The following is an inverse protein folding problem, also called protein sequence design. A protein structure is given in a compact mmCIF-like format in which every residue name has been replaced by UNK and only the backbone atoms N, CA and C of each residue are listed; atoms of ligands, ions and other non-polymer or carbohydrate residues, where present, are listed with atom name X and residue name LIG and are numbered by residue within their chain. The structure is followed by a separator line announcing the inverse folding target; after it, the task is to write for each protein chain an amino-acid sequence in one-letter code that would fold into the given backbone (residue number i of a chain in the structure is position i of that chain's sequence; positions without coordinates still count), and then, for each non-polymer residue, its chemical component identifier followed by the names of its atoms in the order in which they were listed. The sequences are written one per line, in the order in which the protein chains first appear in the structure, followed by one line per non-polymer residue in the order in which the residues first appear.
data_IF_095418034061
#
_entry.id   IF_095418034061
#
_cell.length_a   1.000
_cell.length_b   1.000
_cell.length_c   1.000
_cell.angle_alpha   90.00
_cell.angle_beta   90.00
_cell.angle_gamma   90.00
#
_symmetry.space_group_name_H-M   'P 1'
#
loop_
_entity.id
_entity.type
_entity.pdbx_description
1 polymer ?
#
# COMPACT_ATOMS: atom_id res chain seq x y z
N UNK A 1 -12.06 -14.78 -3.90
CA UNK A 1 -12.08 -13.44 -4.13
C UNK A 1 -12.87 -12.52 -4.70
N UNK A 2 -12.99 -11.31 -3.77
CA UNK A 2 -13.86 -10.15 -3.72
C UNK A 2 -13.29 -9.05 -5.28
N UNK A 3 -14.18 -8.41 -6.03
CA UNK A 3 -13.77 -7.34 -6.21
C UNK A 3 -14.50 -5.74 -6.20
N UNK A 4 -13.66 -4.77 -6.18
CA UNK A 4 -13.91 -2.94 -6.05
C UNK A 4 -13.64 -2.59 -6.83
N UNK A 5 -14.38 -0.97 -6.80
CA UNK A 5 -13.63 0.15 -7.95
C UNK A 5 -12.49 0.81 -6.82
N UNK A 6 -11.67 0.84 -7.77
CA UNK A 6 -10.36 1.89 -7.50
C UNK A 6 -10.72 3.43 -7.11
N UNK A 7 -11.28 3.71 -6.03
CA UNK A 7 -11.94 4.75 -5.75
C UNK A 7 -13.04 5.36 -6.65
N UNK A 8 -13.73 6.44 -6.93
CA UNK A 8 -14.32 6.68 -7.74
C UNK A 8 -14.42 6.61 -8.73
N UNK A 9 -13.42 5.95 -9.13
CA UNK A 9 -13.02 5.39 -10.98
C UNK A 9 -14.22 4.17 -11.69
N UNK A 10 -14.34 4.18 -12.86
CA UNK A 10 -14.77 2.60 -13.41
C UNK A 10 -13.37 1.50 -13.12
N UNK A 11 -12.62 1.48 -13.06
CA UNK A 11 -11.74 0.53 -12.64
C UNK A 11 -11.75 -0.88 -11.47
N UNK A 12 -12.04 -1.97 -12.33
CA UNK A 12 -11.91 -2.96 -11.08
C UNK A 12 -10.84 -3.78 -10.53
N UNK A 13 -11.04 -3.98 -9.19
CA UNK A 13 -9.31 -4.41 -8.92
C UNK A 13 -10.20 -5.84 -7.66
N UNK A 14 -8.63 -6.52 -7.41
CA UNK A 14 -9.07 -7.23 -6.25
C UNK A 14 -9.32 -6.62 -4.97
N UNK A 15 -10.27 -6.60 -4.26
CA UNK A 15 -10.04 -6.53 -2.36
C UNK A 15 -8.92 -6.35 -1.55
N UNK A 16 -7.75 -6.98 -2.40
CA UNK A 16 -6.43 -7.65 -1.64
C UNK A 16 -5.75 -6.96 -3.11
N UNK A 17 -4.70 -6.11 -2.10
CA UNK A 17 -3.18 -5.40 -3.73
C UNK A 17 -2.26 -6.78 -2.91
N UNK A 18 -1.63 -7.49 -3.91
CA UNK A 18 -0.03 -8.04 -3.39
C UNK A 18 0.83 -6.69 -3.12
N UNK A 19 1.17 -6.46 -2.08
CA UNK A 19 2.62 -5.62 -1.71
C UNK A 19 3.74 -6.24 -2.13
N UNK A 20 4.58 -5.76 -2.93
CA UNK A 20 6.13 -6.28 -3.51
C UNK A 20 7.05 -6.23 -3.15
N UNK A 21 7.16 -5.41 -2.07
CA UNK A 21 8.34 -4.38 -1.56
C UNK A 21 9.38 -5.89 -0.77
N UNK A 22 8.73 -7.06 -0.18
CA UNK A 22 9.70 -8.34 0.14
C UNK A 22 10.81 -8.56 -1.07
N UNK A 23 10.12 -7.99 -2.85
CA UNK A 23 11.24 -8.65 -3.75
C UNK A 23 12.29 -8.14 -3.95
N UNK A 24 13.78 -9.21 -4.12
CA UNK A 24 14.55 -8.64 -4.58
C UNK A 24 15.35 -9.45 -3.52
N UNK A 25 16.80 -8.83 -3.50
CA UNK A 25 18.28 -9.13 -2.95
C UNK A 25 18.93 -8.64 -1.80
N UNK A 26 18.32 -6.76 -1.91
CA UNK A 26 18.60 -5.92 -0.73
C UNK A 26 18.88 -6.23 0.68
N UNK A 27 17.83 -7.52 1.29
CA UNK A 27 17.74 -7.96 2.47
C UNK A 27 17.80 -9.29 2.50
N UNK A 28 18.42 -9.97 3.98
CA UNK A 28 18.39 -11.27 4.00
C UNK A 28 16.55 -12.32 4.11
N UNK A 29 15.92 -11.26 4.38
CA UNK A 29 14.19 -11.54 4.67
C UNK A 29 13.46 -11.97 3.16
N UNK A 30 13.96 -10.67 2.15
CA UNK A 30 13.51 -10.70 0.87
C UNK A 30 13.37 -11.90 0.51
N UNK A 31 12.52 -11.80 -0.90
CA UNK A 31 12.26 -12.99 -2.11
C UNK A 31 12.95 -12.80 -3.13
N UNK A 32 13.79 -13.62 -3.51
CA UNK A 32 14.82 -14.03 -4.55
C UNK A 32 13.52 -13.81 -5.84
N UNK A 33 14.03 -13.78 -7.23
CA UNK A 33 13.23 -14.10 -8.45
C UNK A 33 12.52 -15.48 -8.42
N UNK A 34 13.08 -16.23 -7.69
CA UNK A 34 12.30 -17.78 -8.01
C UNK A 34 10.85 -17.90 -6.80
N UNK A 35 11.45 -17.44 -5.66
CA UNK A 35 10.66 -17.24 -4.48
C UNK A 35 9.50 -16.36 -4.60
N UNK A 36 9.85 -15.44 -5.56
CA UNK A 36 8.61 -13.78 -5.52
C UNK A 36 7.99 -14.36 -7.09
N UNK A 37 8.65 -15.05 -8.09
CA UNK A 37 8.10 -15.60 -8.42
C UNK A 37 6.44 -16.65 -8.39
N UNK A 38 6.68 -17.64 -7.36
CA UNK A 38 5.80 -18.00 -7.23
C UNK A 38 4.66 -17.99 -6.09
N UNK A 39 4.83 -16.94 -5.17
CA UNK A 39 4.24 -15.85 -4.77
C UNK A 39 3.12 -15.20 -5.64
N UNK A 40 3.42 -14.76 -6.56
CA UNK A 40 2.63 -13.74 -8.04
C UNK A 40 1.76 -14.92 -8.82
N UNK A 41 2.32 -15.86 -9.33
CA UNK A 41 1.79 -16.86 -9.28
C UNK A 41 0.54 -17.31 -8.42
N UNK A 42 1.18 -17.46 -7.34
CA UNK A 42 -0.74 -17.93 -6.45
C UNK A 42 -1.05 -16.78 -6.14
N UNK A 43 -0.76 -15.27 -6.03
CA UNK A 43 -1.73 -14.52 -6.36
C UNK A 43 -2.79 -14.30 -6.65
N UNK A 44 -1.88 -14.59 -8.64
CA UNK A 44 -2.74 -14.74 -9.75
C UNK A 44 -3.76 -16.13 -9.81
N UNK A 45 -3.40 -17.53 -8.88
CA UNK A 45 -4.63 -18.58 -8.94
C UNK A 45 -5.29 -18.19 -7.52
N UNK A 46 -5.04 -17.40 -7.11
CA UNK A 46 -6.05 -17.36 -5.81
C UNK A 46 -7.10 -16.03 -6.54
N UNK A 47 -7.12 -15.44 -7.63
CA UNK A 47 -7.68 -14.41 -8.13
C UNK A 47 -7.29 -13.09 -7.64
N UNK A 48 -6.45 -13.12 -7.42
CA UNK A 48 -5.68 -11.38 -7.18
C UNK A 48 -4.95 -10.59 -8.44
N UNK A 49 -5.54 -9.18 -8.81
CA UNK A 49 -5.40 -8.58 -10.19
C UNK A 49 -5.00 -7.63 -9.39
N UNK A 50 -4.85 -7.35 -8.42
CA UNK A 50 -3.94 -5.70 -7.82
C UNK A 50 -2.72 -6.10 -7.06
N UNK A 51 -1.15 -5.33 -7.99
CA UNK A 51 -0.11 -5.74 -7.41
C UNK A 51 0.61 -4.43 -7.41
N UNK A 52 0.94 -4.26 -6.40
CA UNK A 52 1.73 -3.12 -5.89
C UNK A 52 3.21 -2.66 -5.77
N UNK A 53 4.08 -2.31 -6.44
CA UNK A 53 5.76 -2.04 -6.19
C UNK A 53 5.78 -0.30 -6.20
N UNK A 54 7.22 -0.59 -6.18
CA UNK A 54 7.91 1.10 -6.57
C UNK A 54 9.01 0.91 -7.05
N UNK A 55 9.65 2.17 -7.44
CA UNK A 55 10.92 2.26 -8.41
C UNK A 55 12.21 1.76 -7.07
N UNK A 56 11.58 2.62 -6.01
CA UNK A 56 12.89 2.65 -4.83
C UNK A 56 12.60 0.66 -4.14
N UNK A 57 12.06 0.01 -4.25
CA UNK A 57 11.89 -1.19 -3.68
C UNK A 57 12.91 -2.15 -4.39
N UNK A 58 14.26 -2.52 -3.49
CA UNK A 58 15.42 -3.17 -3.93
C UNK A 58 16.33 -2.88 -5.30
N UNK A 59 15.87 -1.32 -5.39
CA UNK A 59 16.46 -0.53 -6.54
C UNK A 59 16.14 -0.56 -8.21
N UNK A 60 14.53 -1.13 -7.96
CA UNK A 60 14.07 -1.71 -9.00
C UNK A 60 13.78 -3.02 -9.14
N UNK A 61 14.11 -4.19 -8.65
CA UNK A 61 14.54 -5.25 -8.56
C UNK A 61 13.09 -6.08 -8.58
N UNK A 62 12.19 -5.36 -7.59
CA UNK A 62 10.45 -5.50 -7.36
C UNK A 62 10.02 -5.50 -8.44
N UNK A 63 10.07 -4.55 -9.21
CA UNK A 63 9.58 -3.99 -10.86
C UNK A 63 9.69 -4.91 -11.56
N UNK A 64 11.20 -5.16 -11.65
CA UNK A 64 11.30 -6.28 -12.56
C UNK A 64 11.27 -7.90 -12.28
N UNK A 65 11.22 -8.28 -11.30
CA UNK A 65 10.40 -9.73 -10.72
C UNK A 65 9.20 -9.10 -11.25
N UNK A 66 8.12 -8.33 -10.90
CA UNK A 66 6.82 -8.74 -11.19
C UNK A 66 7.07 -8.11 -12.91
N UNK A 67 7.18 -7.27 -13.11
CA UNK A 67 7.03 -7.28 -15.08
C UNK A 67 7.56 -8.75 -15.74
N UNK A 68 8.46 -9.53 -15.22
CA UNK A 68 8.89 -10.83 -15.30
C UNK A 68 7.89 -11.77 -15.32
N UNK A 69 6.94 -11.67 -13.95
CA UNK A 69 6.29 -12.92 -14.52
C UNK A 69 4.76 -12.38 -15.17
N UNK A 70 4.31 -11.34 -14.57
CA UNK A 70 3.40 -10.93 -15.41
C UNK A 70 2.92 -10.96 -16.79
N UNK A 71 4.07 -10.32 -17.49
CA UNK A 71 4.97 -10.88 -18.86
C UNK A 71 4.42 -11.98 -19.77
N UNK A 72 4.17 -12.77 -18.92
CA UNK A 72 3.51 -14.29 -19.29
C UNK A 72 2.22 -14.65 -19.32
N UNK A 73 1.34 -13.72 -18.98
CA UNK A 73 -0.10 -13.38 -18.57
C UNK A 73 -0.68 -12.71 -20.18
N UNK A 74 -1.89 -12.35 -19.96
CA UNK A 74 -2.61 -11.77 -20.66
C UNK A 74 -2.19 -10.23 -19.83
N UNK A 75 -1.99 -8.84 -19.87
CA UNK A 75 -1.64 -7.82 -19.22
C UNK A 75 -3.08 -6.68 -19.34
N UNK A 76 -3.89 -6.95 -19.48
CA UNK A 76 -5.07 -6.50 -19.29
C UNK A 76 -5.98 -7.15 -18.24
N UNK A 77 -5.62 -8.42 -17.45
CA UNK A 77 -6.15 -9.01 -16.66
C UNK A 77 -5.62 -8.12 -15.12
N UNK A 78 -4.48 -7.43 -15.65
CA UNK A 78 -3.90 -7.11 -13.97
C UNK A 78 -3.88 -5.02 -14.13
N UNK A 79 -4.22 -4.70 -12.47
CA UNK A 79 -3.90 -3.58 -12.20
C UNK A 79 -2.58 -3.62 -11.39
N UNK A 80 -1.47 -2.63 -12.14
CA UNK A 80 -0.49 -2.20 -11.51
C UNK A 80 -0.05 -1.04 -11.07
N UNK A 81 0.53 -0.92 -9.53
CA UNK A 81 0.66 -0.02 -9.34
C UNK A 81 1.93 -0.08 -9.07
N UNK A 82 2.80 1.14 -9.56
CA UNK A 82 4.48 1.52 -9.13
C UNK A 82 4.33 3.20 -8.33
N UNK A 83 5.43 3.45 -7.68
CA UNK A 83 5.47 4.78 -7.17
C UNK A 83 7.19 5.30 -7.55
N UNK A 84 6.68 6.67 -7.44
CA UNK A 84 8.08 7.88 -7.69
C UNK A 84 8.40 8.16 -6.14
N UNK A 85 9.78 8.99 -6.21
CA UNK A 85 9.80 10.05 -5.13
C UNK A 85 11.35 9.08 -4.97
N UNK A 86 11.58 8.29 -4.53
CA UNK A 86 12.94 7.52 -3.33
C UNK A 86 14.04 7.94 -4.49
N UNK A 87 15.27 8.01 -3.65
CA UNK A 87 16.48 8.28 -4.59
C UNK A 87 16.95 7.33 -5.48
N UNK A 88 16.80 6.95 -6.31
CA UNK A 88 17.78 5.56 -7.53
C UNK A 88 19.02 5.74 -7.43
N UNK A 89 19.92 6.97 -7.68
CA UNK A 89 20.84 7.00 -8.02
C UNK A 89 21.68 8.17 -6.83
N UNK A 90 22.40 7.69 -6.13
CA UNK A 90 23.29 8.80 -5.44
C UNK A 90 24.52 9.97 -5.85
N UNK A 91 24.73 9.75 -7.18
CA UNK A 91 25.54 9.94 -7.26
C UNK A 91 24.71 11.60 -8.23
N UNK A 92 23.28 11.41 -8.63
CA UNK A 92 22.57 12.05 -9.84
C UNK A 92 21.38 12.96 -9.04
N UNK A 93 21.30 13.95 -8.92
CA UNK A 93 20.96 15.07 -7.68
C UNK A 93 19.42 14.79 -8.28
N UNK A 94 19.27 14.25 -9.39
CA UNK A 94 17.69 14.11 -10.28
C UNK A 94 17.13 13.21 -10.20
N UNK A 95 18.13 12.17 -9.35
CA UNK A 95 17.23 10.89 -9.36
C UNK A 95 16.32 10.26 -8.28
N UNK A 96 15.88 11.10 -7.85
CA UNK A 96 14.44 11.29 -7.03
C UNK A 96 13.75 12.45 -6.95
N UNK A 97 12.86 12.41 -5.75
CA UNK A 97 11.94 13.74 -5.39
C UNK A 97 11.20 14.15 -6.64
N UNK A 98 10.06 14.99 -7.01
CA UNK A 98 8.68 14.91 -7.72
C UNK A 98 8.95 15.77 -8.80
N UNK A 99 10.14 16.69 -9.06
CA UNK A 99 9.85 17.49 -9.80
C UNK A 99 9.86 16.88 -11.86
N UNK A 100 9.89 17.31 -12.70
CA UNK A 100 8.66 17.44 -13.63
C UNK A 100 10.25 16.17 -14.37
N UNK A 101 11.35 16.57 -14.38
CA UNK A 101 12.56 15.92 -14.69
C UNK A 101 12.64 14.58 -14.41
N UNK A 102 12.19 14.36 -12.54
CA UNK A 102 12.50 12.88 -12.23
C UNK A 102 11.03 11.74 -12.33
N UNK A 103 9.98 12.64 -12.46
CA UNK A 103 9.16 11.79 -12.73
C UNK A 103 9.11 11.52 -13.56
N UNK A 104 9.68 11.89 -14.82
CA UNK A 104 9.59 11.48 -16.52
C UNK A 104 10.27 10.56 -16.46
N UNK A 105 11.20 10.78 -16.02
CA UNK A 105 12.78 10.20 -15.86
C UNK A 105 12.51 8.41 -15.32
N UNK A 106 11.73 8.42 -14.31
CA UNK A 106 11.54 7.48 -13.48
C UNK A 106 10.47 6.51 -13.91
N UNK A 107 9.33 7.25 -14.43
CA UNK A 107 8.45 6.49 -15.32
C UNK A 107 8.68 5.95 -16.13
N UNK A 108 9.70 6.22 -17.23
CA UNK A 108 10.76 5.46 -18.19
C UNK A 108 11.10 4.59 -17.53
N UNK A 109 11.68 4.46 -16.73
CA UNK A 109 12.25 3.32 -16.20
C UNK A 109 11.62 2.66 -15.54
N UNK A 110 10.46 2.81 -14.85
CA UNK A 110 10.00 2.10 -14.13
C UNK A 110 8.95 1.10 -15.59
N UNK A 111 8.41 2.35 -16.03
CA UNK A 111 8.36 1.36 -17.90
C UNK A 111 8.86 0.17 -18.84
N UNK A 112 10.04 0.41 -18.55
CA UNK A 112 11.31 -0.31 -19.09
C UNK A 112 11.79 -1.63 -18.24
N UNK A 113 11.57 -1.53 -16.82
CA UNK A 113 11.74 -2.32 -15.38
C UNK A 113 10.67 -3.21 -15.70
N UNK A 114 9.44 -3.18 -15.97
CA UNK A 114 7.97 -3.58 -15.62
C UNK A 114 7.93 -4.42 -17.33
N UNK A 115 8.26 -4.05 -18.33
CA UNK A 115 8.39 -4.30 -19.15
C UNK A 115 6.85 -4.35 -19.90
N UNK A 116 6.22 -2.76 -19.58
CA UNK A 116 5.00 -2.64 -20.15
C UNK A 116 4.86 -1.04 -20.88
N UNK A 117 4.19 -1.24 -21.62
CA UNK A 117 3.94 0.21 -22.02
C UNK A 117 3.25 0.89 -21.26
N UNK A 118 2.46 0.55 -20.33
CA UNK A 118 1.32 1.54 -19.44
C UNK A 118 1.52 0.88 -18.41
N UNK A 119 1.45 2.16 -17.20
CA UNK A 119 1.15 1.52 -15.88
C UNK A 119 -0.67 2.06 -14.99
N UNK A 120 -0.87 1.20 -15.02
CA UNK A 120 -2.08 1.44 -14.52
C UNK A 120 -2.88 2.28 -13.13
N UNK A 121 -1.60 2.34 -12.13
CA UNK A 121 -1.77 3.35 -10.98
C UNK A 121 -0.44 4.33 -10.60
N UNK A 122 -0.29 5.20 -11.15
CA UNK A 122 1.25 5.71 -10.60
C UNK A 122 0.84 6.60 -9.65
N UNK A 123 1.65 6.60 -8.72
CA UNK A 123 2.15 7.28 -7.43
C UNK A 123 2.62 7.79 -7.07
N UNK A 124 2.99 9.39 -6.18
CA UNK A 124 4.11 9.36 -5.61
C UNK A 124 3.94 8.92 -3.88
N UNK A 125 5.58 9.22 -3.77
CA UNK A 125 5.69 8.04 -2.98
C UNK A 125 5.94 8.59 -1.42
N UNK A 126 6.16 10.07 -1.63
CA UNK A 126 5.61 10.81 -0.57
C UNK A 126 5.46 11.95 -1.43
N UNK A 127 5.34 13.23 0.02
CA UNK A 127 5.15 14.66 -0.14
C UNK A 127 6.85 15.38 -0.81
N UNK A 128 6.94 16.24 -1.35
CA UNK A 128 8.19 16.80 -2.06
C UNK A 128 8.08 17.76 -1.49
N UNK A 129 8.53 18.97 -0.77
CA UNK A 129 8.42 20.26 -0.06
C UNK A 129 9.51 20.77 -1.05
N UNK A 130 9.99 20.76 -1.69
CA UNK A 130 11.51 21.12 -2.49
C UNK A 130 10.58 21.73 -3.95
N UNK A 131 9.50 20.81 -4.62
CA UNK A 131 9.25 20.76 -5.64
C UNK A 131 7.70 21.56 -5.32
N UNK A 132 7.25 23.06 -6.44
CA UNK A 132 6.00 22.93 -5.95
C UNK A 132 5.27 21.76 -7.03
N UNK A 133 3.94 21.70 -6.00
CA UNK A 133 3.09 20.70 -6.42
C UNK A 133 2.19 20.70 -7.77
N UNK A 134 2.47 22.12 -8.08
CA UNK A 134 2.25 22.25 -9.59
C UNK A 134 2.98 21.89 -10.29
N UNK A 135 4.01 21.95 -9.97
CA UNK A 135 5.06 21.08 -11.29
C UNK A 135 4.54 19.60 -11.82
N UNK A 136 4.48 19.18 -10.01
CA UNK A 136 4.56 17.29 -10.01
C UNK A 136 2.95 17.21 -10.75
N UNK A 137 2.12 17.93 -10.28
CA UNK A 137 0.47 17.40 -11.02
C UNK A 137 0.80 17.88 -12.67
N UNK A 138 1.35 18.63 -13.12
CA UNK A 138 1.50 18.65 -14.62
C UNK A 138 2.09 17.86 -14.90
N UNK A 139 3.05 17.34 -14.67
CA UNK A 139 4.10 16.13 -14.97
C UNK A 139 3.33 14.95 -14.90
N UNK A 140 2.66 14.78 -13.95
CA UNK A 140 1.65 13.05 -13.86
C UNK A 140 0.55 13.53 -15.13
N UNK A 141 -0.20 14.54 -15.02
CA UNK A 141 -0.99 14.69 -16.18
C UNK A 141 -0.87 14.61 -17.61
N UNK A 142 0.76 15.24 -17.51
CA UNK A 142 1.29 15.30 -18.69
C UNK A 142 1.60 13.33 -19.10
N UNK A 143 1.80 12.25 -18.07
CA UNK A 143 2.11 11.08 -18.69
C UNK A 143 0.89 10.66 -18.64
N UNK A 144 -0.63 11.45 -17.83
CA UNK A 144 -1.75 10.28 -18.51
C UNK A 144 -1.94 10.61 -19.47
N UNK A 145 -1.93 11.79 -20.20
CA UNK A 145 -2.39 11.87 -21.44
C UNK A 145 -1.73 11.91 -22.82
N UNK A 146 -0.79 11.36 -22.44
CA UNK A 146 0.50 10.71 -23.07
C UNK A 146 -0.05 8.99 -23.33
N UNK A 147 -0.81 8.59 -22.46
CA UNK A 147 -0.78 7.10 -22.21
C UNK A 147 -0.50 6.12 -21.82
N UNK A 148 0.88 6.99 -20.96
CA UNK A 148 1.55 6.13 -19.99
C UNK A 148 1.30 5.76 -18.61
N UNK A 149 -0.24 6.75 -18.15
CA UNK A 149 -0.52 6.32 -16.84
C UNK A 149 -1.94 6.13 -17.29
N UNK A 150 -2.52 5.41 -16.52
CA UNK A 150 -3.98 5.19 -15.91
C UNK A 150 -4.94 6.20 -15.29
N UNK A 151 -4.35 6.15 -14.09
CA UNK A 151 -5.03 6.99 -12.77
C UNK A 151 -3.61 7.70 -12.49
N UNK A 152 -3.95 8.61 -11.42
CA UNK A 152 -2.83 9.01 -10.26
C UNK A 152 -3.56 8.38 -8.89
N UNK A 153 -2.18 7.87 -8.22
CA UNK A 153 -2.83 7.99 -6.94
C UNK A 153 -1.25 8.55 -5.87
N UNK A 154 -1.10 9.27 -4.96
CA UNK A 154 -0.26 9.09 -3.73
C UNK A 154 -0.11 8.81 -2.36
N UNK A 155 0.72 8.59 -1.69
CA UNK A 155 0.92 7.79 -0.48
C UNK A 155 1.62 9.23 0.94
N UNK A 156 1.25 8.72 1.94
CA UNK A 156 1.81 8.96 2.91
C UNK A 156 2.45 10.69 3.58
N UNK A 157 1.16 11.06 3.33
CA UNK A 157 1.12 12.88 3.51
C UNK A 157 0.33 13.46 4.50
N UNK A 158 0.36 14.73 4.87
CA UNK A 158 -0.78 14.88 5.48
C UNK A 158 -2.05 15.45 4.53
N UNK A 159 -3.21 15.54 5.34
CA UNK A 159 -4.57 15.91 4.57
C UNK A 159 -4.21 17.02 4.10
N UNK A 160 -3.53 17.58 4.51
CA UNK A 160 -3.95 19.49 4.02
C UNK A 160 -2.96 19.63 2.85
N UNK A 161 -1.82 18.74 2.68
CA UNK A 161 -0.87 18.61 1.60
C UNK A 161 -1.88 17.70 0.35
N UNK A 162 -2.66 16.57 0.89
CA UNK A 162 -3.44 16.17 -0.18
C UNK A 162 -4.35 16.92 -0.42
N UNK A 163 -5.38 17.87 0.41
CA UNK A 163 -6.24 18.24 -0.11
C UNK A 163 -6.01 19.50 -0.61
N UNK A 164 -4.70 20.30 -0.50
CA UNK A 164 -3.75 21.36 -1.80
C UNK A 164 -3.72 20.76 -2.98
N UNK A 165 -3.39 19.58 -3.01
CA UNK A 165 -2.74 18.99 -4.31
C UNK A 165 -4.21 18.45 -5.45
N UNK A 166 -5.28 18.01 -4.71
CA UNK A 166 -6.49 17.93 -5.34
C UNK A 166 -7.24 19.16 -5.70
N UNK A 167 -7.20 20.22 -5.03
CA UNK A 167 -7.52 21.32 -5.23
C UNK A 167 -6.69 22.19 -6.40
N UNK A 168 -5.32 21.96 -6.22
CA UNK A 168 -4.18 22.95 -7.56
C UNK A 168 -4.93 21.93 -8.78
N UNK A 169 -5.08 19.72 -9.03
CA UNK A 169 -5.40 19.70 -10.18
C UNK A 169 -6.88 19.98 -10.10
N UNK A 170 -7.98 20.78 -9.46
CA UNK A 170 -9.18 20.74 -9.80
C UNK A 170 -8.80 22.46 -10.85
N UNK A 171 -8.22 23.14 -10.20
CA UNK A 171 -7.87 24.48 -10.60
C UNK A 171 -7.73 24.93 -11.83
N UNK A 172 -6.67 24.06 -12.40
CA UNK A 172 -5.72 24.00 -13.52
C UNK A 172 -6.20 22.63 -14.03
N UNK A 173 -7.18 22.16 -14.52
CA UNK A 173 -7.85 21.18 -15.25
C UNK A 173 -6.77 19.96 -15.28
N UNK A 174 -6.43 19.35 -14.67
CA UNK A 174 -5.38 18.36 -14.13
C UNK A 174 -6.12 17.01 -14.36
N UNK A 175 -6.01 15.81 -14.19
CA UNK A 175 -5.79 14.72 -13.81
C UNK A 175 -5.58 14.71 -11.99
N UNK A 176 -6.64 13.96 -11.66
CA UNK A 176 -6.81 14.40 -10.17
C UNK A 176 -6.50 13.00 -9.58
N UNK A 177 -5.82 13.06 -8.45
CA UNK A 177 -5.36 11.51 -7.21
C UNK A 177 -6.93 10.56 -7.29
N UNK A 178 -6.81 9.49 -7.72
CA UNK A 178 -8.18 8.75 -6.96
C UNK A 178 -7.78 7.44 -6.22
N UNK A 179 -6.78 7.71 -5.31
CA UNK A 179 -6.07 6.69 -4.40
C UNK A 179 -5.39 7.67 -3.85
N UNK A 180 -5.75 7.07 -1.90
CA UNK A 180 -4.23 7.39 -0.93
C UNK A 180 -3.89 5.92 -0.26
N UNK A 181 -2.05 6.14 -0.50
CA UNK A 181 -1.96 4.99 0.37
C UNK A 181 -1.43 5.49 1.58
N UNK A 182 -1.54 5.36 3.07
CA UNK A 182 -1.34 5.53 4.16
C UNK A 182 -1.32 4.16 4.92
N UNK A 183 0.08 4.68 6.16
CA UNK A 183 -0.11 3.63 7.33
C UNK A 183 -1.53 3.66 8.02
N UNK A 184 -2.48 2.33 7.96
CA UNK A 184 -3.77 2.08 8.69
C UNK A 184 -3.91 1.06 9.12
N UNK A 185 -3.86 0.74 9.95
CA UNK A 185 -4.34 -1.11 10.69
C UNK A 185 -4.74 -0.67 12.28
N UNK A 186 -5.40 -1.73 13.02
CA UNK A 186 -5.88 -1.29 14.28
C UNK A 186 -4.97 -0.82 15.89
N UNK A 187 -3.62 -1.16 15.49
CA UNK A 187 -2.98 -0.12 16.46
C UNK A 187 -2.59 0.79 15.84
N UNK A 188 -2.64 1.80 14.36
CA UNK A 188 -2.52 2.66 14.06
C UNK A 188 -4.02 3.34 13.35
N UNK A 189 -4.17 4.22 14.22
CA UNK A 189 -5.71 5.38 13.72
C UNK A 189 -5.53 6.17 13.29
N UNK A 190 -4.40 6.91 13.11
CA UNK A 190 -4.12 8.46 13.18
C UNK A 190 -4.95 9.07 11.77
N UNK A 191 -4.84 8.35 10.78
CA UNK A 191 -5.72 8.61 9.34
C UNK A 191 -7.35 8.91 9.21
N UNK A 192 -7.72 8.44 10.47
CA UNK A 192 -9.01 8.63 10.94
C UNK A 192 -9.47 9.76 11.28
N UNK A 193 -8.72 10.73 11.58
CA UNK A 193 -8.64 12.25 11.82
C UNK A 193 -9.07 12.82 10.97
N UNK A 194 -8.45 13.22 10.33
CA UNK A 194 -8.60 13.94 8.84
C UNK A 194 -8.66 13.10 7.65
N UNK A 195 -7.73 12.28 7.25
CA UNK A 195 -7.44 11.74 5.65
C UNK A 195 -8.67 11.20 5.33
N UNK A 196 -8.93 10.18 6.02
CA UNK A 196 -10.25 9.07 6.04
C UNK A 196 -11.42 10.18 5.65
N UNK A 197 -11.38 11.24 6.50
CA UNK A 197 -13.37 11.97 5.76
C UNK A 197 -12.95 13.10 4.92
N UNK A 198 -11.48 13.14 4.80
CA UNK A 198 -11.27 13.84 3.20
C UNK A 198 -11.48 12.90 2.14
N UNK A 199 -10.63 11.66 2.29
CA UNK A 199 -10.86 10.45 0.97
C UNK A 199 -12.45 9.93 0.71
N UNK A 200 -13.08 10.18 2.27
CA UNK A 200 -14.50 9.84 1.58
C UNK A 200 -15.35 11.21 1.09
N UNK A 201 -15.28 12.11 1.75
CA UNK A 201 -15.70 13.14 0.76
C UNK A 201 -15.51 13.45 -0.78
N UNK A 202 -14.29 13.12 -1.24
CA UNK A 202 -13.49 12.91 -2.36
C UNK A 202 -13.84 12.06 -3.02
N UNK A 203 -14.10 11.16 -2.92
CA UNK A 203 -14.47 9.90 -3.32
C UNK A 203 -13.09 9.53 -4.05
N UNK A 204 -12.39 9.38 -2.90
CA UNK A 204 -10.78 8.41 -2.99
C UNK A 204 -11.13 7.09 -2.15
N UNK A 205 -9.97 6.60 -2.99
CA UNK A 205 -9.70 5.25 -2.16
C UNK A 205 -8.49 4.95 -1.71
N UNK A 206 -8.94 4.59 -0.41
CA UNK A 206 -7.60 3.98 0.32
C UNK A 206 -7.15 2.52 0.29
N UNK A 207 -5.97 2.53 -0.10
CA UNK A 207 -4.92 1.21 -0.22
C UNK A 207 -4.19 1.30 1.10
N UNK A 208 -4.70 0.89 2.29
CA UNK A 208 -3.52 0.76 3.34
C UNK A 208 -2.12 0.02 3.35
N UNK A 209 -0.84 0.11 3.44
CA UNK A 209 -0.08 -0.31 3.73
C UNK A 209 0.03 -0.47 4.97
N UNK A 210 0.80 -1.49 5.72
CA UNK A 210 1.24 -2.49 6.74
C UNK A 210 -0.07 -2.57 7.33
N UNK A 211 -1.60 -3.80 7.18
CA UNK A 211 -2.65 -3.87 7.14
C UNK A 211 -2.72 -4.54 8.43
N UNK A 212 -1.57 -5.53 9.05
CA UNK A 212 -1.49 -5.92 10.31
C UNK A 212 -0.32 -5.68 10.97
N UNK A 213 -0.01 -4.46 11.35
CA UNK A 213 1.37 -3.33 11.66
C UNK A 213 2.63 -4.41 12.00
N UNK A 214 3.03 -5.06 10.00
CA UNK A 214 3.94 -5.26 9.77
C UNK A 214 4.42 -6.95 10.99
N UNK A 215 3.74 -6.92 11.29
CA UNK A 215 3.18 -8.60 12.01
C UNK A 215 2.85 -8.28 13.63
N UNK A 216 2.63 -6.99 13.96
CA UNK A 216 2.53 -7.17 15.42
C UNK A 216 1.31 -7.41 15.79
N UNK A 217 0.04 -7.42 14.56
CA UNK A 217 -1.18 -7.85 14.83
C UNK A 217 -1.37 -10.05 14.60
N UNK A 218 -0.26 -10.30 14.14
CA UNK A 218 -0.15 -11.40 13.27
C UNK A 218 0.19 -12.02 14.61
N UNK A 219 0.77 -12.02 15.81
CA UNK A 219 1.32 -12.88 16.41
C UNK A 219 1.12 -12.53 17.88
N UNK A 220 0.41 -12.97 19.31
CA UNK A 220 0.94 -12.97 20.72
C UNK A 220 1.73 -11.91 21.26
N UNK A 221 0.99 -10.50 21.78
CA UNK A 221 2.15 -9.79 22.39
C UNK A 221 3.51 -9.91 22.79
N UNK A 222 3.41 -11.04 23.85
CA UNK A 222 5.02 -11.50 24.23
C UNK A 222 5.85 -12.26 23.05
N UNK A 223 5.32 -12.11 21.62
CA UNK A 223 6.13 -12.75 20.07
C UNK A 223 6.66 -11.75 19.53
N UNK A 224 5.87 -10.77 19.69
CA UNK A 224 6.30 -9.45 18.97
C UNK A 224 7.91 -8.70 18.64
N UNK A 225 9.01 -9.19 19.60
CA UNK A 225 10.54 -9.24 18.74
C UNK A 225 10.55 -10.25 17.90
N UNK A 226 9.89 -11.84 17.66
CA UNK A 226 10.69 -12.88 16.82
C UNK A 226 11.07 -12.58 15.50
N UNK A 227 11.05 -11.76 15.01
CA UNK A 227 11.04 -12.15 13.96
C UNK A 227 12.35 -10.56 12.85
N UNK A 228 13.10 -10.73 11.93
CA UNK A 228 14.07 -9.98 11.52
C UNK A 228 13.34 -8.69 11.03
N UNK A 229 12.22 -8.75 10.68
CA UNK A 229 11.20 -8.11 10.21
C UNK A 229 10.92 -7.17 11.23
N UNK A 230 10.52 -7.69 12.20
CA UNK A 230 9.74 -7.33 13.25
C UNK A 230 11.01 -6.23 14.22
N UNK A 231 11.99 -6.91 14.30
CA UNK A 231 13.54 -5.89 14.81
C UNK A 231 13.22 -4.36 13.98
N UNK A 232 13.38 -4.62 12.14
CA UNK A 232 13.65 -3.52 11.90
C UNK A 232 12.26 -2.64 11.85
N UNK A 233 11.11 -3.06 11.73
CA UNK A 233 9.96 -2.24 12.04
C UNK A 233 9.92 -1.35 13.58
N UNK A 234 10.49 -2.43 14.43
CA UNK A 234 10.69 -1.38 16.15
C UNK A 234 12.15 -0.74 15.68
N UNK A 235 13.23 -0.88 14.86
CA UNK A 235 13.96 0.32 14.75
C UNK A 235 13.64 1.55 13.90
N UNK A 236 12.37 1.34 13.26
CA UNK A 236 11.26 2.51 12.26
C UNK A 236 10.94 3.33 13.55
N UNK A 237 10.36 3.14 14.30
CA UNK A 237 10.07 3.61 15.70
C UNK A 237 8.45 3.52 15.50
N UNK A 238 8.21 2.89 14.68
CA UNK A 238 6.47 2.60 14.93
C UNK A 238 5.48 2.76 15.84
N UNK A 239 4.65 3.52 16.04
CA UNK A 239 3.52 3.49 17.37
C UNK A 239 2.50 2.46 17.77
N UNK A 240 2.85 1.23 17.00
CA UNK A 240 1.83 0.18 17.30
C UNK A 240 1.97 -0.47 18.43
N UNK A 241 2.99 -0.24 19.55
CA UNK A 241 3.00 -0.48 21.27
C UNK A 241 2.52 0.51 22.33
N UNK A 242 2.21 1.88 21.55
CA UNK A 242 1.73 2.98 22.46
C UNK A 242 -0.01 2.79 22.23
N UNK A 243 -0.28 3.96 22.53
CA UNK A 243 -2.00 4.34 21.80
C UNK A 243 -3.18 3.02 22.39
N UNK A 244 -2.74 2.39 23.64
CA UNK A 244 -3.69 0.69 24.14
C UNK A 244 -3.14 -0.20 22.91
N UNK A 245 -1.95 -0.13 22.57
CA UNK A 245 -1.78 -1.33 21.10
C UNK A 245 -1.33 -2.65 22.21
N UNK A 246 -1.00 -2.46 22.97
CA UNK A 246 -1.20 -4.11 24.32
C UNK A 246 -2.23 -4.32 24.09
N UNK A 247 -3.28 -3.82 24.57
CA UNK A 247 -4.31 -4.09 24.69
C UNK A 247 -5.13 -4.59 23.34
N UNK A 248 -5.28 -3.71 22.63
CA UNK A 248 -5.73 -4.09 21.35
C UNK A 248 -4.75 -5.65 20.46
N UNK A 249 -3.65 -5.72 20.61
CA UNK A 249 -3.27 -7.06 19.95
C UNK A 249 -3.76 -7.92 20.73
N UNK A 250 -3.86 -8.51 22.39
CA UNK A 250 -4.51 -9.27 23.00
C UNK A 250 -5.76 -9.21 22.55
N UNK A 251 -6.39 -8.39 22.46
CA UNK A 251 -8.25 -8.72 21.87
C UNK A 251 -7.82 -9.42 20.58
N UNK A 252 -7.06 -8.98 20.01
CA UNK A 252 -7.08 -9.50 18.43
C UNK A 252 -6.78 -10.90 18.48
N UNK A 253 -6.11 -11.27 19.69
CA UNK A 253 -5.76 -12.79 19.95
C UNK A 253 -7.01 -13.46 20.52
N UNK A 254 -7.61 -13.29 21.14
CA UNK A 254 -8.67 -13.17 21.61
C UNK A 254 -9.87 -13.28 20.80
N UNK A 255 -10.23 -12.70 20.17
CA UNK A 255 -11.07 -12.76 18.78
C UNK A 255 -10.61 -13.98 17.66
N UNK A 256 -9.61 -13.90 17.60
CA UNK A 256 -8.78 -15.08 16.72
C UNK A 256 -8.80 -16.77 17.53
N UNK A 257 -8.50 -16.89 18.65
CA UNK A 257 -9.03 -17.85 19.03
C UNK A 257 -10.94 -18.33 19.31
N UNK A 258 -11.84 -17.49 19.54
CA UNK A 258 -12.69 -17.70 19.48
C UNK A 258 -13.98 -17.45 18.23
N UNK A 259 -12.75 -16.98 16.90
CA UNK A 259 -13.45 -17.71 15.99
C UNK A 259 -12.48 -18.85 15.25
N UNK A 260 -11.35 -19.29 15.65
CA UNK A 260 -10.80 -20.11 15.13
C UNK A 260 -10.21 -19.88 14.02
N UNK A 261 -9.25 -19.06 14.02
CA UNK A 261 -8.64 -18.05 12.55
C UNK A 261 -7.38 -17.63 13.07
N UNK A 262 -6.65 -17.37 12.45
CA UNK A 262 -5.31 -16.53 12.69
C UNK A 262 -5.90 -15.07 13.38
N UNK A 263 -4.66 -14.50 13.87
CA UNK A 263 -4.73 -13.31 14.54
C UNK A 263 -4.46 -12.20 13.36
N UNK A 264 -3.53 -12.36 12.31
CA UNK A 264 -3.27 -12.17 11.46
C UNK A 264 -4.90 -11.16 10.31
N UNK A 265 -5.68 -12.64 10.55
CA UNK A 265 -7.21 -12.79 9.53
C UNK A 265 -7.67 -11.84 9.98
N UNK A 266 -8.02 -11.64 11.62
CA UNK A 266 -8.59 -10.83 12.17
C UNK A 266 -8.37 -9.32 11.89
N UNK A 267 -7.29 -8.79 12.27
CA UNK A 267 -6.35 -7.67 11.51
C UNK A 267 -6.65 -7.16 10.51
N UNK A 268 -6.35 -7.81 8.88
CA UNK A 268 -7.11 -7.90 7.87
C UNK A 268 -7.97 -7.69 7.30
N UNK A 269 -9.04 -8.48 8.00
CA UNK A 269 -10.62 -8.42 7.85
C UNK A 269 -11.31 -7.05 8.50
N UNK A 270 -10.33 -6.72 9.50
CA UNK A 270 -10.77 -5.12 10.02
C UNK A 270 -10.79 -3.89 8.84
N UNK A 271 -9.67 -4.12 8.69
CA UNK A 271 -9.01 -3.20 7.84
C UNK A 271 -9.51 -3.11 6.41
N UNK A 272 -10.29 -4.55 5.58
CA UNK A 272 -10.97 -4.70 4.90
C UNK A 272 -12.61 -4.26 5.11
N UNK A 273 -12.74 -4.31 5.81
CA UNK A 273 -13.81 -4.01 6.49
C UNK A 273 -14.43 -2.53 6.81
N UNK A 274 -13.62 -1.76 6.22
CA UNK A 274 -13.63 -0.39 6.32
C UNK A 274 -14.13 0.34 4.74
N UNK A 275 -15.56 1.11 4.90
CA UNK A 275 -15.85 1.52 3.71
C UNK A 275 -15.40 2.35 2.91
N UNK A 276 -13.98 3.36 3.30
CA UNK A 276 -12.72 3.91 2.22
C UNK A 276 -12.00 3.37 1.83
N UNK A 277 -11.78 1.63 2.23
CA UNK A 277 -10.41 0.92 1.58
C UNK A 277 -11.21 0.41 0.74
N UNK A 278 -10.34 0.38 -0.43
CA UNK A 278 -10.89 -0.14 -1.64
C UNK A 278 -9.78 -1.93 -1.70
N UNK A 279 -8.85 -1.83 -1.36
CA UNK A 279 -7.67 -2.67 -1.18
C UNK A 279 -6.78 -2.61 -0.45
N UNK A 280 -6.11 -3.16 1.23
CA UNK A 280 -5.65 -3.10 1.69
C UNK A 280 -4.48 -4.21 1.05
N UNK A 281 -2.55 -3.43 1.56
CA UNK A 281 -1.76 -3.81 0.66
C UNK A 281 -1.09 -4.97 1.46
N UNK A 282 -1.38 -6.38 1.26
CA UNK A 282 -0.31 -7.42 1.79
C UNK A 282 0.47 -7.83 1.06
N UNK A 283 1.97 -7.41 2.20
CA UNK A 283 3.36 -7.99 2.14
C UNK A 283 3.22 -8.98 2.85
N UNK A 284 3.90 -10.02 2.10
CA UNK A 284 4.21 -11.72 2.47
C UNK A 284 5.40 -11.66 2.05
N UNK A 285 5.97 -12.90 2.70
CA UNK A 285 7.37 -13.82 2.04
C UNK A 285 6.66 -15.22 2.22
N UNK A 286 5.69 -15.84 2.23
CA UNK A 286 4.94 -16.91 2.17
C UNK A 286 3.34 -17.19 1.42
N UNK A 287 3.40 -17.77 0.88
CA UNK A 287 2.41 -18.32 0.09
C UNK A 287 1.15 -18.76 1.41
N UNK A 288 1.39 -19.93 2.07
CA UNK A 288 0.50 -20.01 3.32
C UNK A 288 -0.39 -18.57 3.78
N UNK A 289 0.70 -17.37 3.96
CA UNK A 289 0.26 -16.47 4.56
C UNK A 289 -0.73 -15.49 3.53
N UNK A 290 -0.47 -15.98 2.40
CA UNK A 290 -1.05 -14.96 1.51
C UNK A 290 -2.21 -15.99 1.64
N UNK A 291 -2.52 -17.22 1.67
CA UNK A 291 -3.76 -18.22 1.37
C UNK A 291 -4.71 -17.22 2.54
N UNK A 292 -4.07 -17.39 3.72
CA UNK A 292 -4.89 -16.74 5.20
C UNK A 292 -5.43 -15.61 4.69
N UNK A 293 -4.56 -14.61 4.10
CA UNK A 293 -4.75 -13.24 3.73
C UNK A 293 -6.77 -12.99 2.99
N UNK A 294 -6.41 -13.96 1.98
CA UNK A 294 -7.34 -14.34 0.98
C UNK A 294 -8.61 -14.88 1.97
N UNK A 295 -8.36 -15.84 2.49
CA UNK A 295 -9.79 -16.35 3.56
C UNK A 295 -9.79 -14.88 4.77
N UNK A 296 -9.09 -14.21 4.78
CA UNK A 296 -9.73 -13.21 6.07
C UNK A 296 -10.81 -12.21 5.36
N UNK A 297 -11.05 -12.32 3.99
CA UNK A 297 -12.13 -11.87 3.54
C UNK A 297 -13.72 -12.25 4.03
N UNK A 298 -13.37 -13.96 3.96
CA UNK A 298 -15.05 -14.21 4.36
C UNK A 298 -15.56 -14.35 5.80
N UNK A 299 -14.04 -13.80 6.50
CA UNK A 299 -14.78 -13.42 8.13
C UNK A 299 -15.76 -12.71 8.66
N UNK A 300 -16.69 -13.15 9.01
CA UNK A 300 -17.69 -12.24 9.70
C UNK A 300 -17.42 -11.24 10.76
N UNK A 301 -17.34 -10.22 10.84
CA UNK A 301 -16.93 -9.33 11.76
C UNK A 301 -17.84 -8.66 12.57
N UNK A 302 -18.62 -8.86 13.42
CA UNK A 302 -19.87 -8.24 13.76
C UNK A 302 -19.15 -6.66 14.17
N UNK A 303 -20.58 -5.96 14.28
CA UNK A 303 -20.41 -4.73 15.09
C UNK A 303 -19.66 -4.32 16.33
N UNK A 304 -20.72 -5.40 17.11
CA UNK A 304 -19.94 -5.43 18.92
C UNK A 304 -18.43 -5.80 18.14
N UNK A 305 -17.83 -7.02 17.39
CA UNK A 305 -16.46 -7.15 17.48
C UNK A 305 -15.72 -6.19 16.89
N UNK A 306 -15.79 -5.34 16.02
CA UNK A 306 -15.85 -3.88 15.44
C UNK A 306 -15.16 -2.95 16.84
N UNK A 307 -16.25 -2.89 17.22
CA UNK A 307 -16.64 -1.48 18.30
C UNK A 307 -15.63 -2.59 20.05
N UNK A 308 -15.32 -3.48 20.02
CA UNK A 308 -14.61 -4.07 20.92
C UNK A 308 -13.54 -3.85 20.94
N UNK A 309 -12.86 -4.43 19.11
CA UNK A 309 -11.52 -3.98 19.11
C UNK A 309 -10.81 -2.69 19.09
N UNK A 310 -11.88 -2.14 19.04
CA UNK A 310 -11.45 -0.75 18.77
C UNK A 310 -11.14 0.24 20.25
N UNK A 311 -12.01 -0.22 20.92
CA UNK A 311 -12.53 0.50 22.21
C UNK A 311 -10.78 0.77 22.57
N UNK A 312 -9.69 0.07 23.09
CA UNK A 312 -8.71 0.19 23.99
C UNK A 312 -7.79 1.53 23.05
N UNK A 313 -8.10 1.79 21.50
CA UNK A 313 -7.16 3.13 20.78
C UNK A 313 -7.06 4.43 21.78
N UNK A 314 -6.25 4.73 21.84
CA UNK A 314 -6.05 5.83 22.39
C UNK A 314 -4.65 6.80 21.30
N UNK A 315 -5.10 7.94 20.98
CA UNK A 315 -3.92 8.91 19.72
C UNK A 315 -3.06 8.77 20.36
N UNK A 316 -1.83 8.25 18.90
CA UNK A 316 -0.52 8.38 19.07
C UNK A 316 0.05 9.10 18.07
N UNK A 317 1.72 9.30 17.88
CA UNK A 317 1.93 10.07 17.55
C UNK A 317 2.03 9.89 15.88
N UNK A 318 1.73 10.91 14.73
CA UNK A 318 1.66 10.59 13.14
C UNK A 318 2.73 10.03 13.30
N UNK A 319 3.32 8.88 11.94
CA UNK A 319 3.88 8.34 11.65
C UNK A 319 3.65 7.34 10.33
N UNK A 320 4.97 7.69 9.54
CA UNK A 320 4.81 7.22 8.30
C UNK A 320 4.82 8.37 6.63
N UNK A 321 4.78 9.18 7.26
CA UNK A 321 4.86 10.97 6.86
C UNK A 321 6.52 11.03 6.42
N UNK A 322 6.95 10.47 6.63
CA UNK A 322 8.53 11.05 6.68
C UNK A 322 9.46 10.28 5.22
#
# INVERSE_FOLDING_TARGET
MEYTTLGNTGATVSRLALGCMSFGSEHEWMLDEEEGRELIERAIDLGITFFDTANVYSNGESESILGDVLGEYDRDRFTVATKVYGEMDETNPNSGGLSRKAIEQELANSLDRLGMETIDLYQIHRWDDETPIEETLAALDDAVRRGKVRYLGASSMWAHQFAAALHASEREGYDRFVTMQNLYNLAYREEEREMVPLCEREGIGMLPWSPVGAGYLARPYEQDDATVRGEHETALGRPYREGGGEEINRRVEELAEEKGVEMAQIALRWVAGKDVVDAPIVGTSSVDHLEDAVEALDIDLSDSDVEWLEAPYEPVRVSGHE
#
